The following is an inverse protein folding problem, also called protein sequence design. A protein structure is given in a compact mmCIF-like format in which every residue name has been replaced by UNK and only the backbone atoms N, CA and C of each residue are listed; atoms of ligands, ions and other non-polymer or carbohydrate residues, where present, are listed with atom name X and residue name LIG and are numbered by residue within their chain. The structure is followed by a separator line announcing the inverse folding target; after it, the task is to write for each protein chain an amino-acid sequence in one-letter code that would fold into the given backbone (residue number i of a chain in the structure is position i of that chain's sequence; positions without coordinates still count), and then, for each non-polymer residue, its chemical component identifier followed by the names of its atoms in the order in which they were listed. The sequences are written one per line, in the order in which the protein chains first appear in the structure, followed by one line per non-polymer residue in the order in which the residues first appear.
data_IF_182734865596
#
_entry.id   IF_182734865596
#
_cell.length_a   1.000
_cell.length_b   1.000
_cell.length_c   1.000
_cell.angle_alpha   90.00
_cell.angle_beta   90.00
_cell.angle_gamma   90.00
#
_symmetry.space_group_name_H-M   'P 1'
#
loop_
_entity.id
_entity.type
_entity.pdbx_description
1 polymer ?
#
# COMPACT_ATOMS: atom_id res chain seq x y z
N UNK A 1 -9.62 27.98 2.00
CA UNK A 1 -9.62 26.41 0.57
C UNK A 1 -10.09 25.15 1.79
N UNK A 2 -11.01 24.54 1.00
CA UNK A 2 -11.77 23.32 2.12
C UNK A 2 -10.96 22.41 1.88
N UNK A 3 -10.45 21.53 3.39
CA UNK A 3 -9.99 20.37 3.28
C UNK A 3 -10.38 19.58 2.39
N UNK A 4 -10.06 18.47 1.98
CA UNK A 4 -10.26 17.50 0.80
C UNK A 4 -10.65 16.46 1.44
N UNK A 5 -9.90 16.77 3.03
CA UNK A 5 -10.31 14.62 3.89
C UNK A 5 -11.80 15.22 4.68
N UNK A 6 -12.24 16.71 4.64
CA UNK A 6 -13.58 16.60 5.62
C UNK A 6 -14.56 15.39 5.20
N UNK A 7 -14.97 15.24 3.90
CA UNK A 7 -15.91 14.63 3.58
C UNK A 7 -15.43 13.22 3.22
N UNK A 8 -14.08 12.67 3.01
CA UNK A 8 -13.60 11.44 2.87
C UNK A 8 -14.05 10.69 4.44
N UNK A 9 -14.47 9.29 3.94
CA UNK A 9 -14.38 7.92 4.80
C UNK A 9 -12.53 7.86 5.23
N UNK A 10 -12.90 7.69 6.57
CA UNK A 10 -11.12 7.66 7.09
C UNK A 10 -11.35 6.34 7.72
N UNK A 11 -10.11 5.08 7.66
CA UNK A 11 -10.06 3.77 8.62
C UNK A 11 -8.62 4.10 8.73
N UNK A 12 -8.51 3.59 10.11
CA UNK A 12 -6.90 3.30 10.31
C UNK A 12 -7.17 1.85 11.45
N UNK A 13 -6.79 0.74 11.02
CA UNK A 13 -6.57 -0.47 11.39
C UNK A 13 -5.63 -1.13 12.10
N UNK A 14 -5.96 -1.48 13.45
CA UNK A 14 -5.65 -2.20 14.00
C UNK A 14 -4.59 -3.89 13.70
N UNK A 15 -3.63 -3.54 13.41
CA UNK A 15 -3.17 -4.87 13.11
C UNK A 15 -1.57 -5.48 13.69
N UNK A 16 -0.93 -6.21 13.54
CA UNK A 16 -1.30 -7.77 13.37
C UNK A 16 -2.52 -8.13 14.59
N UNK A 17 -3.84 -9.14 13.94
CA UNK A 17 -4.56 -9.45 15.66
C UNK A 17 -4.62 -10.68 15.86
N UNK A 18 -2.86 -11.55 15.39
CA UNK A 18 -2.19 -12.32 16.41
C UNK A 18 -0.91 -11.71 16.97
N UNK A 19 -0.51 -12.16 18.00
CA UNK A 19 1.02 -11.74 17.89
C UNK A 19 1.76 -12.76 17.46
N UNK A 20 2.82 -11.88 16.76
CA UNK A 20 3.87 -12.74 15.88
C UNK A 20 5.06 -12.68 16.87
N UNK A 21 5.81 -13.98 16.99
CA UNK A 21 6.98 -14.60 17.06
C UNK A 21 7.60 -15.14 15.99
N UNK A 22 8.75 -13.93 16.25
CA UNK A 22 9.89 -14.35 15.21
C UNK A 22 9.90 -12.79 13.76
N UNK A 23 10.10 -13.60 12.66
CA UNK A 23 10.05 -12.54 11.71
C UNK A 23 8.93 -12.38 10.92
N UNK A 24 8.57 -10.82 11.11
CA UNK A 24 7.52 -10.20 10.56
C UNK A 24 6.95 -9.80 9.25
N UNK A 25 6.27 -9.93 8.93
CA UNK A 25 5.61 -9.60 7.39
C UNK A 25 4.99 -7.85 7.26
N UNK A 26 4.88 -7.56 6.68
CA UNK A 26 4.21 -6.27 6.67
C UNK A 26 3.55 -6.47 5.04
N UNK A 27 2.37 -6.15 5.02
CA UNK A 27 1.11 -5.91 4.12
C UNK A 27 0.78 -4.65 3.60
N UNK A 28 1.44 -3.88 2.67
CA UNK A 28 0.70 -2.71 2.41
C UNK A 28 -0.01 -2.26 1.09
N UNK A 29 -1.16 -1.81 1.32
CA UNK A 29 -1.98 -1.13 0.30
C UNK A 29 -1.84 0.14 0.11
N UNK A 30 -2.80 0.30 -0.62
CA UNK A 30 -3.00 1.77 -1.76
C UNK A 30 -3.87 2.52 -0.72
N UNK A 31 -5.34 2.57 -0.10
CA UNK A 31 -6.29 3.31 0.63
C UNK A 31 -7.26 2.28 0.81
N UNK A 32 -7.94 2.30 1.92
CA UNK A 32 -9.28 1.68 2.15
C UNK A 32 -10.25 1.74 0.57
N UNK A 33 -11.19 0.68 0.89
CA UNK A 33 -12.20 0.80 -0.17
C UNK A 33 -13.55 1.63 0.21
N UNK A 34 -14.66 0.96 -0.33
CA UNK A 34 -15.69 1.81 0.74
C UNK A 34 -15.99 0.68 1.75
N UNK A 35 -16.34 -0.54 1.92
CA UNK A 35 -16.17 -1.78 2.72
C UNK A 35 -15.59 -1.49 3.70
N UNK A 36 -14.38 -1.72 3.46
CA UNK A 36 -13.29 -1.42 4.37
C UNK A 36 -12.94 -0.04 5.46
N UNK A 37 -13.85 1.19 4.77
CA UNK A 37 -14.49 2.34 5.72
C UNK A 37 -15.38 2.12 6.39
N UNK A 38 -16.10 1.65 5.97
CA UNK A 38 -17.35 1.17 6.37
C UNK A 38 -17.28 0.63 8.07
N UNK A 39 -16.74 -0.46 7.76
CA UNK A 39 -16.41 -1.90 8.63
C UNK A 39 -14.83 -1.52 9.71
N UNK A 40 -14.25 -0.43 9.52
CA UNK A 40 -12.96 -0.62 10.10
C UNK A 40 -12.95 -1.53 10.41
N UNK A 41 -12.47 -2.11 9.18
CA UNK A 41 -11.41 -3.15 8.54
C UNK A 41 -11.32 -3.21 7.35
N UNK A 42 -9.47 -3.79 7.49
CA UNK A 42 -8.73 -4.14 5.92
C UNK A 42 -9.05 -4.92 5.48
N UNK A 43 -9.03 -5.32 3.94
CA UNK A 43 -9.49 -5.95 2.85
C UNK A 43 -10.33 -7.08 3.17
N UNK A 44 -11.71 -6.65 3.42
CA UNK A 44 -12.90 -7.40 3.54
C UNK A 44 -13.64 -7.60 2.42
N UNK A 45 -13.42 -6.65 1.39
CA UNK A 45 -14.06 -6.81 0.19
C UNK A 45 -13.57 -8.05 -0.68
N UNK A 46 -13.87 -8.07 -2.22
CA UNK A 46 -13.18 -9.21 -3.03
C UNK A 46 -11.88 -9.47 -2.93
N UNK A 47 -11.21 -8.29 -3.21
CA UNK A 47 -9.72 -7.96 -3.33
C UNK A 47 -9.11 -8.62 -2.26
N UNK A 48 -9.61 -8.68 -0.63
CA UNK A 48 -9.52 -9.21 0.81
C UNK A 48 -9.61 -10.47 0.78
N UNK A 49 -10.73 -11.13 0.01
CA UNK A 49 -10.81 -12.09 0.06
C UNK A 49 -9.68 -13.27 -0.72
N UNK A 50 -9.58 -12.50 -1.84
CA UNK A 50 -8.22 -13.27 -2.94
C UNK A 50 -6.75 -13.48 -2.36
N UNK A 51 -6.92 -12.51 -1.19
CA UNK A 51 -5.69 -11.67 -0.50
C UNK A 51 -5.50 -12.74 0.28
N UNK A 52 -6.39 -13.56 1.24
CA UNK A 52 -6.55 -13.88 2.39
C UNK A 52 -6.01 -15.79 1.79
N UNK A 53 -6.70 -16.11 0.77
CA UNK A 53 -6.27 -17.00 0.04
C UNK A 53 -5.36 -17.23 -0.43
N UNK A 54 -4.75 -16.20 -0.79
CA UNK A 54 -3.89 -16.21 -1.95
C UNK A 54 -2.07 -16.13 -0.91
N UNK A 55 -2.25 -15.57 0.07
CA UNK A 55 -1.14 -15.97 1.62
C UNK A 55 -1.73 -17.11 1.91
N UNK A 56 -2.38 -17.72 2.45
CA UNK A 56 -2.64 -19.08 2.95
C UNK A 56 -2.14 -20.02 1.66
N UNK A 57 -2.17 -20.23 0.39
CA UNK A 57 -1.76 -20.22 -0.34
C UNK A 57 -0.05 -20.66 -0.61
N UNK A 58 0.90 -19.44 0.11
CA UNK A 58 2.00 -19.67 0.33
C UNK A 58 2.66 -19.64 1.75
N UNK A 59 1.56 -20.08 2.58
CA UNK A 59 1.87 -20.72 4.03
C UNK A 59 1.73 -19.50 5.02
N UNK A 60 1.35 -18.19 4.57
CA UNK A 60 0.99 -16.90 5.57
C UNK A 60 -0.39 -16.99 5.92
N UNK A 61 -0.80 -16.67 7.46
CA UNK A 61 -1.65 -16.22 7.69
C UNK A 61 -1.82 -14.98 7.91
N UNK A 62 -2.37 -13.92 7.11
CA UNK A 62 -2.63 -12.76 7.41
C UNK A 62 -2.93 -11.84 9.03
N UNK A 63 -3.87 -12.87 9.57
CA UNK A 63 -3.60 -12.49 11.05
C UNK A 63 -2.62 -12.25 12.16
N UNK A 64 -1.19 -12.77 11.54
CA UNK A 64 0.04 -12.53 11.68
C UNK A 64 0.69 -11.48 10.87
N UNK A 65 0.01 -10.93 10.18
CA UNK A 65 0.87 -9.54 9.28
C UNK A 65 -0.18 -8.51 9.53
N UNK A 66 1.33 -7.60 9.94
CA UNK A 66 0.81 -5.89 9.46
C UNK A 66 0.09 -5.81 8.06
N UNK A 67 -1.06 -5.09 8.39
CA UNK A 67 -2.25 -4.86 7.33
C UNK A 67 -2.06 -3.82 7.46
N UNK A 68 -1.60 -2.66 6.49
CA UNK A 68 -1.76 -1.18 6.63
C UNK A 68 -1.51 -0.72 5.13
N UNK A 69 -2.29 0.90 4.80
CA UNK A 69 -2.37 1.53 3.53
C UNK A 69 -1.38 2.55 3.47
N UNK A 70 -1.04 2.95 2.48
CA UNK A 70 -0.03 4.33 1.84
C UNK A 70 -1.58 5.35 3.00
N UNK A 71 -2.44 5.80 2.25
CA UNK A 71 -3.35 6.29 2.60
C UNK A 71 -4.57 6.03 4.00
N UNK A 72 -4.69 6.38 4.47
CA UNK A 72 -6.07 5.96 5.60
C UNK A 72 -7.57 6.33 5.28
N UNK A 73 -7.72 7.60 4.33
CA UNK A 73 -8.91 8.15 3.90
C UNK A 73 -9.15 7.08 2.12
N UNK A 74 -10.02 6.54 2.69
CA UNK A 74 -11.06 6.24 1.59
C UNK A 74 -11.18 7.46 0.17
N UNK A 75 -10.54 7.35 -1.02
CA UNK A 75 -10.55 8.17 -2.08
C UNK A 75 -12.21 8.31 -2.49
N UNK A 76 -12.37 9.53 -3.47
CA UNK A 76 -13.46 9.07 -4.05
C UNK A 76 -13.17 8.56 -5.42
N UNK A 77 -14.33 7.55 -4.86
CA UNK A 77 -14.80 6.28 -6.35
C UNK A 77 -13.50 5.20 -6.38
N UNK A 78 -12.81 5.55 -5.01
CA UNK A 78 -11.48 4.74 -5.16
C UNK A 78 -10.69 4.77 -6.11
N UNK A 79 -10.66 6.47 -6.79
CA UNK A 79 -9.50 6.86 -7.26
C UNK A 79 -8.59 7.55 -6.42
N UNK A 80 -7.45 7.02 -6.15
CA UNK A 80 -6.21 7.52 -5.64
C UNK A 80 -5.35 8.48 -5.95
N UNK A 81 -5.91 8.68 -7.36
CA UNK A 81 -5.76 10.16 -8.40
C UNK A 81 -5.93 11.71 -7.49
N UNK A 82 -7.15 11.26 -6.43
CA UNK A 82 -7.61 12.70 -5.49
C UNK A 82 -6.45 12.72 -4.45
N UNK A 83 -4.76 11.82 -3.90
CA UNK A 83 -4.26 12.10 -2.97
C UNK A 83 -3.09 13.32 -4.11
N UNK A 84 -2.63 13.27 -5.27
CA UNK A 84 -2.13 13.85 -6.07
C UNK A 84 -2.39 14.38 -7.31
N UNK A 85 -1.68 15.37 -7.72
CA UNK A 85 -2.21 16.37 -8.41
C UNK A 85 -0.28 16.96 -9.25
N UNK A 86 -0.79 17.27 -10.54
CA UNK A 86 0.09 17.58 -11.45
C UNK A 86 0.25 19.01 -10.68
N UNK A 87 1.74 19.90 -10.97
CA UNK A 87 1.74 21.01 -10.69
C UNK A 87 0.99 22.25 -11.52
N UNK A 88 0.43 21.59 -12.86
CA UNK A 88 -0.06 22.69 -13.07
C UNK A 88 -2.09 22.31 -12.70
N UNK A 89 -2.13 21.65 -12.68
CA UNK A 89 -3.58 21.10 -11.25
C UNK A 89 -3.39 21.50 -10.31
N UNK A 90 -2.72 21.61 -9.47
CA UNK A 90 -2.57 22.21 -8.00
C UNK A 90 -2.44 23.65 -8.00
N UNK A 91 -1.74 24.51 -8.62
CA UNK A 91 -1.59 25.86 -9.02
C UNK A 91 -3.29 26.26 -9.30
N UNK A 92 -4.21 25.16 -10.31
CA UNK A 92 -5.27 25.80 -10.64
C UNK A 92 -6.22 26.44 -9.93
N UNK A 93 -6.03 25.14 -9.11
CA UNK A 93 -6.81 24.49 -7.77
C UNK A 93 -6.08 25.43 -6.38
N UNK A 94 -5.32 26.41 -6.20
CA UNK A 94 -4.77 26.56 -5.23
C UNK A 94 -4.02 25.96 -4.32
N UNK A 95 -3.91 24.47 -4.34
CA UNK A 95 -3.30 23.30 -3.83
C UNK A 95 -1.87 23.31 -3.37
N UNK A 96 -1.40 22.91 -2.91
CA UNK A 96 0.12 22.64 -2.01
C UNK A 96 0.25 21.55 -2.48
N UNK A 97 1.77 21.10 -3.29
CA UNK A 97 2.16 19.26 -3.85
C UNK A 97 3.58 19.76 -2.47
N UNK A 98 3.97 18.16 -2.22
CA UNK A 98 5.45 18.04 -1.61
C UNK A 98 6.02 17.51 -2.43
N UNK A 99 6.97 18.09 -2.90
CA UNK A 99 7.90 17.81 -3.98
C UNK A 99 8.94 16.84 -3.32
N UNK A 100 9.37 16.59 -1.59
CA UNK A 100 10.24 15.78 -1.41
C UNK A 100 10.41 14.50 -1.79
N UNK A 101 8.53 13.81 -2.09
CA UNK A 101 8.31 12.98 -2.38
C UNK A 101 8.92 12.34 -3.68
N UNK A 102 8.98 13.05 -4.27
CA UNK A 102 8.98 12.93 -6.15
C UNK A 102 7.64 12.37 -6.75
N UNK A 103 8.23 12.30 -7.78
CA UNK A 103 7.02 11.77 -9.06
C UNK A 103 6.27 10.52 -8.49
N UNK A 104 4.76 10.71 -8.70
CA UNK A 104 3.91 9.48 -9.08
C UNK A 104 3.39 9.47 -10.23
N UNK A 105 3.85 8.35 -11.08
CA UNK A 105 3.71 8.23 -11.99
C UNK A 105 4.56 9.35 -12.36
N UNK A 106 4.20 10.00 -13.83
CA UNK A 106 4.50 10.97 -15.14
C UNK A 106 5.26 12.16 -13.97
N UNK A 107 4.51 12.52 -13.57
CA UNK A 107 4.23 14.02 -13.68
C UNK A 107 3.99 14.58 -12.60
N UNK A 108 2.66 14.03 -11.43
CA UNK A 108 2.08 14.18 -10.86
C UNK A 108 3.06 13.58 -9.24
N UNK A 109 2.32 14.32 -8.18
CA UNK A 109 3.24 14.97 -6.77
C UNK A 109 1.68 14.78 -6.01
N UNK A 110 2.27 14.74 -4.44
CA UNK A 110 1.69 14.11 -3.49
C UNK A 110 1.17 15.51 -3.20
N UNK A 111 -0.59 15.76 -2.73
CA UNK A 111 -0.62 17.05 -2.00
C UNK A 111 -0.11 16.97 -0.71
N UNK A 112 0.39 18.53 -0.66
CA UNK A 112 0.79 18.16 0.74
C UNK A 112 -0.23 17.91 2.07
N UNK A 113 -1.43 18.10 1.75
CA UNK A 113 -1.90 17.89 2.97
C UNK A 113 -2.27 16.29 3.32
N UNK A 114 -2.06 15.34 2.16
CA UNK A 114 -1.52 14.16 2.71
C UNK A 114 -0.57 13.75 2.73
N UNK A 115 0.67 14.21 2.98
CA UNK A 115 2.16 13.54 3.53
C UNK A 115 1.92 13.39 4.98
N UNK A 116 1.51 14.16 5.50
CA UNK A 116 1.23 13.19 6.86
C UNK A 116 0.91 11.78 6.95
N UNK A 117 -0.25 11.06 5.69
CA UNK A 117 -0.34 9.66 5.65
C UNK A 117 1.03 8.61 5.59
N UNK A 118 2.01 9.40 4.68
CA UNK A 118 3.55 8.82 4.79
C UNK A 118 4.31 8.29 5.80
N UNK A 119 4.08 9.96 6.41
CA UNK A 119 4.74 9.76 8.28
C UNK A 119 4.08 8.76 9.07
N UNK A 120 2.51 8.89 9.13
CA UNK A 120 2.02 7.64 9.48
C UNK A 120 2.55 6.58 9.46
N UNK A 121 2.62 5.89 8.12
CA UNK A 121 3.22 4.53 7.68
C UNK A 121 4.51 4.35 8.39
N UNK A 122 5.13 5.40 8.22
CA UNK A 122 6.49 4.92 8.75
C UNK A 122 6.70 4.83 9.88
N UNK A 123 5.63 5.43 10.73
CA UNK A 123 6.03 5.08 12.19
C UNK A 123 4.94 4.13 12.89
N UNK A 124 4.19 3.64 11.94
CA UNK A 124 3.44 2.40 11.74
C UNK A 124 5.01 0.85 11.76
N UNK A 125 5.25 1.05 10.87
CA UNK A 125 6.52 0.52 10.41
C UNK A 125 7.53 0.29 11.60
N UNK A 126 7.82 1.84 11.19
CA UNK A 126 9.09 1.20 12.92
C UNK A 126 8.59 0.86 13.77
N UNK A 127 7.17 0.88 14.40
CA UNK A 127 6.75 0.11 15.43
C UNK A 127 6.38 -1.17 15.55
N UNK A 128 6.47 -1.58 14.39
CA UNK A 128 6.35 -3.09 13.95
C UNK A 128 6.83 -4.00 13.79
N UNK A 129 8.60 -2.91 13.09
CA UNK A 129 9.79 -3.96 12.57
C UNK A 129 9.55 -4.78 11.67
N UNK A 130 8.76 -5.22 10.48
CA UNK A 130 8.78 -6.13 9.86
C UNK A 130 10.33 -6.67 8.99
N UNK A 131 10.53 -7.45 9.00
CA UNK A 131 11.49 -8.15 8.24
C UNK A 131 11.40 -8.06 6.56
N UNK A 132 9.91 -8.02 6.27
CA UNK A 132 10.14 -7.61 4.64
C UNK A 132 8.71 -7.14 4.53
N UNK A 133 8.61 -6.33 3.62
CA UNK A 133 7.48 -5.94 3.43
C UNK A 133 6.64 -5.78 1.71
N UNK A 134 5.70 -6.12 1.57
CA UNK A 134 4.91 -6.86 0.43
C UNK A 134 4.27 -5.49 -0.07
N UNK A 135 4.45 -4.55 -1.17
CA UNK A 135 3.82 -3.81 -1.55
C UNK A 135 2.82 -4.30 -2.51
N UNK A 136 1.16 -3.99 -2.24
CA UNK A 136 0.30 -4.09 -3.20
C UNK A 136 -0.23 -3.30 -3.93
N UNK A 137 0.32 -3.06 -5.24
CA UNK A 137 0.23 -2.29 -6.57
C UNK A 137 1.47 -0.94 -6.29
N UNK A 138 0.68 0.26 -6.88
CA UNK A 138 1.85 1.31 -7.45
C UNK A 138 2.19 2.15 -6.19
N UNK A 139 0.84 2.20 -5.82
CA UNK A 139 0.76 3.31 -4.69
C UNK A 139 1.46 2.94 -3.36
N UNK A 140 1.91 1.51 -2.99
CA UNK A 140 2.30 1.24 -1.74
C UNK A 140 4.46 1.08 -2.53
N UNK A 141 4.47 0.99 -3.60
CA UNK A 141 5.61 0.66 -3.96
C UNK A 141 6.06 1.99 -4.32
N UNK A 142 5.62 3.07 -4.87
CA UNK A 142 5.82 4.74 -4.80
C UNK A 142 6.39 5.39 -3.37
N UNK A 143 5.45 4.75 -2.51
CA UNK A 143 5.33 5.18 -1.32
C UNK A 143 6.72 4.83 0.07
N UNK A 144 6.70 3.32 -0.53
CA UNK A 144 7.82 2.31 0.32
C UNK A 144 9.13 2.78 -0.60
N UNK A 145 9.26 3.26 -1.77
CA UNK A 145 10.56 2.76 -2.49
C UNK A 145 11.17 4.07 -3.54
N UNK A 146 10.22 5.39 -3.65
CA UNK A 146 10.21 6.21 -4.56
C UNK A 146 10.26 5.69 -5.90
N UNK A 147 9.91 4.63 -6.25
CA UNK A 147 9.67 3.59 -7.68
C UNK A 147 8.70 3.64 -8.70
N UNK A 148 8.58 3.99 -10.00
CA UNK A 148 7.32 4.02 -10.29
C UNK A 148 7.21 2.44 -11.77
N UNK A 149 6.18 2.20 -11.85
CA UNK A 149 6.27 1.54 -13.08
C UNK A 149 5.53 -0.18 -12.34
N UNK A 150 4.97 -0.62 -11.71
CA UNK A 150 4.22 -1.79 -11.08
C UNK A 150 4.37 -3.14 -12.25
N UNK A 151 4.67 -3.32 -13.76
CA UNK A 151 4.65 -3.99 -14.07
C UNK A 151 6.35 -4.63 -14.40
N UNK A 152 7.19 -3.30 -14.47
CA UNK A 152 8.31 -3.66 -14.47
C UNK A 152 8.93 -4.15 -13.10
N UNK A 153 8.25 -3.71 -12.16
CA UNK A 153 8.95 -4.11 -10.75
C UNK A 153 8.43 -4.56 -9.91
N UNK A 154 7.02 -5.61 -10.18
CA UNK A 154 7.21 -6.76 -9.46
C UNK A 154 7.65 -8.04 -9.66
N UNK A 155 8.21 -8.25 -8.16
CA UNK A 155 8.77 -9.71 -8.26
C UNK A 155 10.69 -9.55 -7.96
N UNK A 156 10.92 -8.13 -7.79
CA UNK A 156 11.94 -7.16 -7.87
C UNK A 156 12.12 -7.13 -6.26
N UNK A 157 12.84 -7.12 -5.25
CA UNK A 157 13.61 -6.72 -4.08
C UNK A 157 14.19 -5.56 -4.19
N UNK A 158 13.48 -4.46 -3.34
CA UNK A 158 13.71 -2.96 -3.94
C UNK A 158 14.19 -2.57 -1.86
N UNK A 159 15.26 -1.59 -1.42
CA UNK A 159 15.65 -0.93 -0.68
C UNK A 159 14.19 -0.19 -0.14
N UNK A 160 13.23 -0.34 1.32
CA UNK A 160 12.38 0.60 1.90
C UNK A 160 13.44 1.80 2.04
N UNK A 161 12.42 3.09 2.04
CA UNK A 161 12.75 4.95 2.10
C UNK A 161 12.62 4.88 3.47
N UNK A 162 11.64 4.19 3.67
CA UNK A 162 10.96 4.67 5.20
C UNK A 162 11.48 3.67 6.41
N UNK A 163 12.55 3.14 6.23
CA UNK A 163 12.77 2.00 6.91
C UNK A 163 13.96 1.34 6.32
N UNK A 164 14.90 1.99 7.19
CA UNK A 164 16.51 1.57 6.63
C UNK A 164 16.64 0.11 7.14
N UNK A 165 17.04 -0.30 5.99
CA UNK A 165 17.84 -2.00 6.39
C UNK A 165 16.48 -3.04 5.82
N UNK A 166 15.23 -2.86 5.56
CA UNK A 166 14.17 -3.70 5.31
C UNK A 166 13.93 -3.52 3.64
N UNK A 167 13.50 -4.60 3.02
CA UNK A 167 13.12 -4.74 2.03
C UNK A 167 11.32 -4.99 1.65
N UNK A 168 11.62 -4.28 0.42
CA UNK A 168 10.24 -4.32 -0.26
C UNK A 168 9.96 -5.66 -1.76
N UNK A 169 9.12 -5.93 -1.36
CA UNK A 169 8.33 -6.85 -2.66
C UNK A 169 7.15 -6.30 -3.37
N UNK A 170 7.51 -5.44 -3.93
CA UNK A 170 5.95 -5.52 -5.35
C UNK A 170 5.19 -6.21 -5.88
N UNK A 171 4.24 -5.99 -5.83
CA UNK A 171 3.37 -7.05 -6.34
C UNK A 171 2.01 -6.48 -6.97
N UNK A 172 1.18 -7.14 -7.73
CA UNK A 172 -0.04 -6.59 -8.39
C UNK A 172 -1.19 -6.42 -7.07
N UNK A 173 -1.79 -5.07 -6.82
CA UNK A 173 -3.04 -5.26 -6.14
C UNK A 173 -4.31 -6.20 -6.53
N UNK A 174 -4.68 -6.90 -5.72
CA UNK A 174 -5.46 -7.99 -5.85
C UNK A 174 -6.94 -7.82 -6.46
N UNK A 175 -7.41 -6.41 -6.56
CA UNK A 175 -8.08 -5.69 -7.44
C UNK A 175 -7.89 -5.76 -8.96
N UNK A 176 -6.50 -5.67 -9.42
CA UNK A 176 -6.32 -5.62 -10.74
C UNK A 176 -6.27 -6.98 -11.60
N UNK A 177 -6.02 -8.07 -10.40
CA UNK A 177 -6.76 -9.23 -11.16
C UNK A 177 -8.03 -9.46 -11.16
N UNK A 178 -8.76 -9.22 -10.31
CA UNK A 178 -10.37 -9.02 -9.93
C UNK A 178 -10.74 -8.21 -11.38
N UNK A 179 -10.31 -7.64 -12.02
CA UNK A 179 -10.40 -6.50 -12.92
C UNK A 179 -9.96 -7.54 -14.72
N UNK A 180 -10.35 -8.21 -14.49
CA UNK A 180 -10.46 -9.28 -15.80
C UNK A 180 -8.86 -9.54 -16.15
N UNK A 181 -7.64 -9.64 -14.88
CA UNK A 181 -6.58 -9.77 -15.23
C UNK A 181 -5.84 -11.39 -14.06
N UNK A 182 -7.28 -12.14 -14.06
CA UNK A 182 -6.98 -13.57 -13.15
C UNK A 182 -5.87 -14.37 -13.86
N UNK A 183 -5.13 -13.95 -15.25
CA UNK A 183 -3.97 -14.87 -15.83
C UNK A 183 -2.80 -14.30 -15.04
N UNK A 184 -2.89 -13.34 -14.42
CA UNK A 184 -1.67 -13.04 -13.62
C UNK A 184 -1.61 -13.58 -12.30
N UNK A 185 -2.73 -13.99 -11.81
CA UNK A 185 -2.46 -15.07 -10.12
C UNK A 185 -1.13 -15.85 -10.32
N UNK A 186 -0.78 -16.54 -11.12
CA UNK A 186 0.67 -17.45 -10.50
C UNK A 186 1.56 -16.60 -10.52
N UNK A 187 1.67 -15.25 -11.30
CA UNK A 187 2.96 -14.52 -11.11
C UNK A 187 2.73 -13.56 -9.82
N UNK A 188 1.12 -13.65 -9.44
CA UNK A 188 0.97 -12.47 -8.08
C UNK A 188 1.45 -13.80 -6.83
N UNK A 189 1.40 -14.59 -7.16
CA UNK A 189 1.87 -16.09 -5.96
C UNK A 189 3.23 -16.12 -6.00
N UNK A 190 4.19 -16.10 -7.31
CA UNK A 190 5.37 -16.62 -7.21
C UNK A 190 6.17 -15.13 -6.59
N UNK A 191 5.06 -14.11 -6.90
CA UNK A 191 5.85 -12.07 -5.97
C UNK A 191 6.03 -12.52 -4.32
N UNK A 192 4.55 -13.34 -3.89
CA UNK A 192 4.35 -13.56 -2.68
C UNK A 192 4.98 -14.27 -1.97
N UNK A 193 5.38 -15.61 -3.05
CA UNK A 193 6.74 -16.69 -2.09
C UNK A 193 8.13 -16.26 -2.36
N UNK A 194 8.51 -15.21 -3.46
CA UNK A 194 9.70 -14.47 -2.85
C UNK A 194 9.53 -13.57 -1.64
N UNK A 195 8.64 -12.78 -1.56
CA UNK A 195 8.67 -12.49 -0.07
C UNK A 195 8.89 -13.26 1.27
N UNK A 196 8.12 -14.46 1.30
CA UNK A 196 8.11 -15.51 1.95
C UNK A 196 9.72 -15.57 2.48
N UNK A 197 10.30 -16.18 1.28
CA UNK A 197 11.62 -16.29 0.98
C UNK A 197 12.73 -15.02 1.76
N UNK A 198 12.12 -14.28 2.16
CA UNK A 198 12.78 -13.01 2.89
C UNK A 198 12.56 -13.14 3.86
N UNK A 199 11.55 -14.02 4.80
CA UNK A 199 11.29 -13.82 5.79
C UNK A 199 12.26 -14.18 6.62
N UNK A 200 13.19 -15.38 6.13
CA UNK A 200 13.96 -16.36 6.69
C UNK A 200 15.76 -15.67 6.74
N UNK A 201 15.47 -14.67 6.35
CA UNK A 201 17.10 -14.12 6.77
C UNK A 201 17.16 -13.47 7.61
#
# INVERSE_FOLDING_TARGET
MTDLRTDMPFADYQYPTKPVDGPRLAIVGEAPGAEEARQGTPFVGRSGKLLDESLAAVGIERAECLVANVFRYQPPGNKVGHFFASRARARKEGREIDESWGAFGTSDRLLAEFAGEIEHLRTTLVDYRPSVIVALGRTPTWALTGENGILQLRGKVLPCRLLEGVEVVPTFHPSYLLRGQLVEQPTFLSDLRLAVSRLTR
#
